data_IF_287058463000
#
_entry.id   IF_287058463000
#
_cell.length_a   1.000
_cell.length_b   1.000
_cell.length_c   1.000
_cell.angle_alpha   90.00
_cell.angle_beta   90.00
_cell.angle_gamma   90.00
#
_symmetry.space_group_name_H-M   'P 1'
#
loop_
_entity.id
_entity.type
_entity.pdbx_description
1 polymer ?
#
# COMPACT_ATOMS: atom_id res chain seq x y z
N UNK A 1 8.12 -9.36 -21.81
CA UNK A 1 9.72 -8.88 -22.04
C UNK A 1 10.29 -8.28 -20.59
N UNK A 2 11.24 -7.90 -19.93
CA UNK A 2 11.73 -6.64 -18.72
C UNK A 2 11.42 -5.44 -19.49
N UNK A 3 11.47 -5.07 -20.46
CA UNK A 3 10.70 -3.66 -20.75
C UNK A 3 9.33 -3.54 -20.28
N UNK A 4 8.49 -4.66 -20.62
CA UNK A 4 7.32 -4.53 -20.50
C UNK A 4 6.83 -4.53 -18.87
N UNK A 5 7.65 -5.22 -18.29
CA UNK A 5 7.50 -5.30 -16.48
C UNK A 5 7.48 -3.90 -16.36
N UNK A 6 9.03 -3.30 -16.51
CA UNK A 6 9.15 -2.61 -15.78
C UNK A 6 8.69 -0.89 -16.19
N UNK A 7 8.64 -1.07 -17.96
CA UNK A 7 7.72 0.04 -18.25
C UNK A 7 6.15 0.45 -18.04
N UNK A 8 5.58 -0.57 -18.49
CA UNK A 8 4.24 -1.28 -17.94
C UNK A 8 3.80 -1.03 -17.38
N UNK A 9 3.95 -2.42 -16.65
CA UNK A 9 3.48 -2.75 -15.62
C UNK A 9 3.40 -1.71 -14.43
N UNK A 10 4.88 -1.59 -14.00
CA UNK A 10 5.18 -0.77 -12.74
C UNK A 10 4.15 0.68 -12.86
N UNK A 11 4.55 0.92 -14.38
CA UNK A 11 3.60 2.14 -14.65
C UNK A 11 1.99 1.75 -14.23
N UNK A 12 1.38 1.15 -14.66
CA UNK A 12 0.03 0.58 -14.17
C UNK A 12 -0.28 0.82 -12.66
N UNK A 13 0.73 -0.15 -11.82
CA UNK A 13 0.61 -0.20 -10.39
C UNK A 13 0.74 1.14 -9.74
N UNK A 14 1.67 2.08 -10.24
CA UNK A 14 1.68 3.61 -9.88
C UNK A 14 0.26 4.14 -10.13
N UNK A 15 -0.20 3.92 -11.49
CA UNK A 15 -1.45 4.95 -11.75
C UNK A 15 -3.01 3.99 -11.34
N UNK A 16 -2.56 3.07 -10.73
CA UNK A 16 -4.05 2.79 -10.04
C UNK A 16 -3.82 2.75 -8.49
N UNK A 17 -3.15 2.86 -8.12
CA UNK A 17 -2.46 3.17 -7.05
C UNK A 17 -2.53 4.30 -6.18
N UNK A 18 -2.41 5.17 -7.18
CA UNK A 18 -2.48 6.74 -6.86
C UNK A 18 -4.35 7.30 -7.04
N UNK A 19 -4.51 6.47 -8.34
CA UNK A 19 -5.90 7.22 -8.84
C UNK A 19 -6.89 6.36 -7.55
N UNK A 20 -7.38 5.46 -7.26
CA UNK A 20 -7.82 4.58 -5.86
C UNK A 20 -7.91 5.44 -4.37
N UNK A 21 -6.48 5.73 -4.55
CA UNK A 21 -6.13 6.62 -3.31
C UNK A 21 -6.50 8.38 -3.29
N UNK A 22 -6.54 8.55 -4.64
CA UNK A 22 -7.15 10.10 -4.58
C UNK A 22 -8.93 10.25 -5.03
N UNK A 23 -9.23 9.05 -5.31
CA UNK A 23 -11.33 8.79 -5.38
C UNK A 23 -11.49 8.63 -3.98
N UNK A 24 -10.55 7.50 -3.15
CA UNK A 24 -10.73 7.75 -1.49
C UNK A 24 -10.78 8.82 -1.25
N UNK A 25 -9.77 9.55 -0.55
CA UNK A 25 -9.48 10.78 -0.14
C UNK A 25 -10.66 11.97 -0.65
N UNK A 26 -11.09 11.92 -2.07
CA UNK A 26 -12.56 12.57 -3.04
C UNK A 26 -13.65 12.62 -1.69
N UNK A 27 -13.97 11.07 -1.69
CA UNK A 27 -15.14 10.83 -0.88
C UNK A 27 -14.82 10.60 0.30
N UNK A 28 -13.82 10.58 1.14
CA UNK A 28 -13.58 10.89 2.47
C UNK A 28 -14.16 12.05 2.84
N UNK A 29 -13.14 13.19 2.16
CA UNK A 29 -13.78 14.64 2.06
C UNK A 29 -15.42 14.93 2.07
N UNK A 30 -15.80 14.39 0.83
CA UNK A 30 -17.52 14.86 0.51
C UNK A 30 -17.97 14.06 1.62
N UNK A 31 -17.90 13.15 2.22
CA UNK A 31 -18.78 12.19 3.37
C UNK A 31 -18.40 13.17 4.50
N UNK A 32 -17.18 13.79 5.05
CA UNK A 32 -17.03 14.55 5.86
C UNK A 32 -17.55 16.26 5.86
N UNK A 33 -18.20 16.58 4.68
CA UNK A 33 -18.56 17.58 4.24
C UNK A 33 -17.57 18.88 3.98
N UNK A 34 -16.15 18.67 3.39
CA UNK A 34 -15.22 19.31 2.88
C UNK A 34 -15.32 19.44 1.57
N UNK A 35 -14.85 20.70 1.24
CA UNK A 35 -14.71 20.34 -0.83
C UNK A 35 -13.86 19.27 -1.12
N UNK A 36 -14.18 18.52 -1.98
CA UNK A 36 -13.59 17.15 -2.78
C UNK A 36 -12.09 17.56 -3.26
N UNK A 37 -12.03 19.10 -3.27
CA UNK A 37 -10.43 19.01 -4.00
C UNK A 37 -10.25 18.71 -5.82
N UNK A 38 -8.95 18.39 -5.50
CA UNK A 38 -8.57 18.74 -7.55
C UNK A 38 -8.32 17.03 -7.18
N UNK A 39 -8.44 15.67 -8.12
CA UNK A 39 -8.57 14.35 -7.97
C UNK A 39 -7.19 14.00 -9.29
N UNK A 40 -6.61 15.14 -9.90
CA UNK A 40 -5.39 14.85 -10.91
C UNK A 40 -4.06 15.50 -9.36
N UNK A 41 -4.53 16.83 -8.71
CA UNK A 41 -3.34 17.19 -7.81
C UNK A 41 -3.12 16.35 -6.91
N UNK A 42 -4.40 15.57 -6.17
CA UNK A 42 -3.73 14.31 -5.13
C UNK A 42 -3.60 12.96 -6.22
N UNK A 43 -3.56 12.91 -7.20
CA UNK A 43 -2.93 11.73 -8.13
C UNK A 43 -1.21 12.21 -8.07
N UNK A 44 -0.82 13.54 -8.35
CA UNK A 44 0.57 13.79 -8.48
C UNK A 44 1.05 13.60 -7.06
N UNK A 45 0.42 14.35 -6.20
CA UNK A 45 1.00 14.45 -4.36
C UNK A 45 0.61 13.27 -4.21
N UNK A 46 0.46 11.92 -4.03
CA UNK A 46 0.48 11.03 -3.73
C UNK A 46 1.32 10.18 -4.37
N UNK A 47 1.25 10.44 -5.76
CA UNK A 47 2.16 9.52 -6.38
C UNK A 47 3.93 9.56 -5.89
N UNK A 48 3.99 11.32 -5.59
CA UNK A 48 5.32 11.83 -5.55
C UNK A 48 6.04 11.63 -4.27
N UNK A 49 4.67 11.81 -3.21
CA UNK A 49 5.29 12.45 -1.92
C UNK A 49 4.96 10.77 -0.71
N UNK A 50 4.12 10.00 -1.42
CA UNK A 50 4.28 8.90 -0.61
C UNK A 50 4.51 7.70 -1.48
N UNK A 51 4.03 7.22 -2.80
CA UNK A 51 4.42 6.09 -3.31
C UNK A 51 5.45 5.80 -4.04
N UNK A 52 6.60 7.05 -3.97
CA UNK A 52 7.48 6.49 -4.74
C UNK A 52 8.48 6.59 -3.90
N UNK A 53 8.88 6.95 -2.53
CA UNK A 53 9.87 7.15 -1.31
C UNK A 53 9.68 5.80 -0.89
N UNK A 54 8.25 5.46 -0.36
CA UNK A 54 7.55 4.55 0.08
C UNK A 54 8.12 3.37 -0.40
N UNK A 55 7.79 3.18 -1.69
CA UNK A 55 8.12 1.92 -2.85
C UNK A 55 9.63 1.80 -2.94
N UNK A 56 10.54 3.13 -2.72
CA UNK A 56 11.99 2.71 -3.04
C UNK A 56 12.51 2.24 -1.79
N UNK A 57 11.94 2.40 -0.45
CA UNK A 57 12.74 2.56 0.67
C UNK A 57 12.26 0.95 1.36
N UNK A 58 10.70 0.27 0.50
CA UNK A 58 10.51 -1.10 0.86
C UNK A 58 11.15 -1.96 -0.49
N UNK A 59 11.54 -1.82 -1.20
CA UNK A 59 12.23 -2.03 -2.56
C UNK A 59 13.19 -2.79 -1.95
N UNK A 60 14.46 -1.48 -1.01
CA UNK A 60 15.52 -2.03 -0.63
C UNK A 60 15.87 -3.43 0.73
N UNK A 61 14.62 -2.74 1.47
CA UNK A 61 14.38 -4.02 2.26
C UNK A 61 13.99 -4.98 2.22
N UNK A 62 13.49 -5.21 0.88
CA UNK A 62 12.84 -6.62 0.01
C UNK A 62 14.41 -7.06 -0.40
N UNK A 63 15.43 -6.36 -1.29
CA UNK A 63 16.40 -6.65 -1.57
C UNK A 63 17.81 -7.15 -0.55
N UNK A 64 17.21 -6.45 0.37
CA UNK A 64 18.35 -7.33 1.67
C UNK A 64 17.65 -8.55 2.49
N UNK A 65 16.53 -8.54 1.74
CA UNK A 65 15.49 -10.51 2.14
C UNK A 65 16.26 -11.74 1.20
N UNK A 66 16.65 -10.70 -0.31
CA UNK A 66 17.09 -11.59 -1.02
C UNK A 66 16.50 -11.66 -2.05
N UNK A 67 15.25 -10.88 -2.57
CA UNK A 67 14.44 -10.94 -3.44
C UNK A 67 15.49 -10.03 -4.32
N UNK A 68 15.32 -10.53 -5.66
CA UNK A 68 16.70 -10.27 -6.92
C UNK A 68 16.27 -9.04 -7.57
N UNK A 69 17.21 -7.86 -7.67
CA UNK A 69 17.12 -6.86 -8.33
C UNK A 69 18.09 -6.58 -9.13
N UNK A 70 17.72 -7.43 -10.40
CA UNK A 70 18.66 -7.04 -11.58
C UNK A 70 18.10 -6.98 -12.77
N UNK A 71 19.02 -6.40 -13.39
CA UNK A 71 18.32 -6.65 -15.44
C UNK A 71 19.13 -7.99 -16.09
N UNK A 72 19.56 -8.85 -15.07
CA UNK A 72 20.04 -10.11 -16.35
C UNK A 72 18.43 -10.68 -16.43
N UNK A 73 18.63 -11.01 -17.46
CA UNK A 73 17.26 -11.83 -18.13
C UNK A 73 16.69 -13.91 -17.50
N UNK A 74 17.82 -14.35 -17.80
CA UNK A 74 17.77 -15.60 -16.90
C UNK A 74 19.36 -16.14 -16.58
N UNK A 75 19.15 -16.98 -15.48
CA UNK A 75 20.71 -17.46 -15.13
C UNK A 75 20.52 -19.15 -15.25
N UNK A 76 21.53 -19.83 -15.99
CA UNK A 76 21.16 -21.39 -16.14
C UNK A 76 21.93 -21.88 -15.06
N UNK A 77 21.03 -22.98 -14.15
CA UNK A 77 21.57 -23.76 -13.07
C UNK A 77 21.88 -24.74 -13.27
N UNK A 78 22.56 -25.58 -12.54
CA UNK A 78 22.37 -27.19 -12.31
C UNK A 78 21.62 -27.12 -11.46
N UNK A 79 20.72 -28.09 -11.52
CA UNK A 79 20.09 -28.67 -9.97
C UNK A 79 20.46 -29.70 -9.21
N UNK A 80 19.95 -30.07 -8.09
CA UNK A 80 20.80 -31.24 -7.37
C UNK A 80 20.40 -32.38 -8.16
N UNK A 81 19.68 -32.32 -9.17
CA UNK A 81 18.90 -34.03 -9.54
C UNK A 81 19.98 -33.99 -10.91
N UNK A 82 20.83 -32.60 -11.05
CA UNK A 82 22.23 -32.76 -12.25
C UNK A 82 20.95 -32.66 -13.31
N UNK A 83 19.87 -32.33 -13.60
CA UNK A 83 19.23 -31.16 -14.65
C UNK A 83 19.72 -29.46 -14.56
N UNK A 84 19.82 -29.07 -16.15
CA UNK A 84 19.72 -27.57 -16.35
C UNK A 84 18.79 -27.19 -16.22
N UNK A 85 18.40 -25.89 -15.13
CA UNK A 85 17.28 -24.73 -15.46
C UNK A 85 17.60 -24.01 -15.81
N UNK A 86 16.74 -23.18 -16.23
CA UNK A 86 16.48 -21.83 -16.28
C UNK A 86 16.18 -20.85 -15.48
N UNK A 87 16.28 -19.93 -14.43
CA UNK A 87 16.01 -19.66 -13.42
C UNK A 87 15.31 -17.79 -13.91
N UNK A 88 14.70 -17.37 -14.03
CA UNK A 88 13.96 -15.98 -14.71
C UNK A 88 14.34 -15.02 -13.21
N UNK A 89 15.14 -14.16 -13.68
CA UNK A 89 15.53 -13.42 -12.45
C UNK A 89 15.22 -12.31 -13.46
N UNK A 90 15.38 -10.87 -12.41
CA UNK A 90 14.73 -9.59 -12.92
C UNK A 90 14.84 -8.64 -11.87
N UNK A 91 14.38 -7.54 -12.35
CA UNK A 91 13.87 -6.13 -11.45
C UNK A 91 12.51 -6.74 -10.25
N UNK A 92 12.60 -7.87 -9.71
CA UNK A 92 11.61 -8.42 -9.12
C UNK A 92 11.40 -7.51 -7.74
N UNK A 93 11.97 -7.32 -7.33
CA UNK A 93 11.88 -6.03 -5.63
C UNK A 93 11.53 -5.15 -5.97
N UNK A 94 11.47 -4.17 -7.23
CA UNK A 94 11.31 -2.97 -7.86
C UNK A 94 9.56 -3.27 -7.93
N UNK A 95 9.12 -4.66 -8.15
CA UNK A 95 7.73 -4.32 -8.94
C UNK A 95 6.77 -5.15 -7.71
N UNK A 96 7.51 -5.86 -6.78
CA UNK A 96 7.02 -6.42 -5.53
C UNK A 96 7.07 -4.94 -5.07
N UNK A 97 7.58 -4.51 -4.59
CA UNK A 97 7.61 -2.95 -3.52
C UNK A 97 5.97 -2.03 -3.82
N UNK A 98 5.69 -1.85 -5.10
CA UNK A 98 4.82 -1.39 -5.77
C UNK A 98 3.52 -2.17 -5.76
N UNK A 99 3.87 -3.40 -5.77
CA UNK A 99 2.44 -4.23 -5.56
C UNK A 99 1.90 -4.42 -4.85
N UNK A 100 2.76 -5.06 -3.33
CA UNK A 100 2.00 -4.41 -1.94
C UNK A 100 1.96 -3.06 -1.20
N UNK A 101 2.46 -2.08 -1.74
CA UNK A 101 2.24 -0.81 -1.60
C UNK A 101 1.21 -0.25 -2.09
N UNK A 102 1.03 -0.53 -3.32
CA UNK A 102 -0.33 -0.51 -4.16
C UNK A 102 -1.68 -1.24 -3.91
N UNK A 103 -1.37 -1.88 -3.04
CA UNK A 103 -2.17 -3.55 -3.29
C UNK A 103 -2.75 -4.13 -4.40
N UNK A 104 -1.95 -4.08 -5.72
CA UNK A 104 -2.71 -4.39 -7.09
C UNK A 104 -2.47 -6.06 -7.10
N UNK A 105 -2.11 -6.53 -6.46
CA UNK A 105 -1.40 -8.21 -7.00
C UNK A 105 -0.73 -8.35 -8.12
N UNK A 106 -0.29 -9.73 -8.29
CA UNK A 106 0.33 -10.39 -9.35
C UNK A 106 1.73 -10.44 -9.65
N UNK A 107 2.29 -9.27 -9.64
CA UNK A 107 4.10 -9.17 -9.63
C UNK A 107 4.51 -9.86 -10.11
N UNK A 108 5.87 -9.94 -10.33
CA UNK A 108 6.73 -10.06 -11.74
C UNK A 108 6.65 -11.72 -12.14
N UNK A 109 6.53 -12.57 -11.30
CA UNK A 109 5.88 -14.12 -11.88
C UNK A 109 4.62 -14.28 -12.33
N UNK A 110 3.96 -13.41 -11.55
CA UNK A 110 2.31 -13.66 -11.29
C UNK A 110 1.53 -14.06 -10.68
N UNK A 111 2.34 -14.58 -9.16
CA UNK A 111 1.97 -15.38 -8.53
C UNK A 111 1.72 -14.97 -6.90
N UNK A 112 1.78 -13.89 -6.81
CA UNK A 112 1.19 -12.87 -5.53
C UNK A 112 2.02 -13.30 -4.45
N UNK A 113 3.81 -13.51 -4.56
CA UNK A 113 4.22 -13.41 -3.74
C UNK A 113 4.14 -14.66 -2.87
N UNK A 114 4.00 -16.02 -4.07
CA UNK A 114 4.12 -17.35 -3.56
C UNK A 114 5.00 -18.37 -3.88
N UNK A 115 6.27 -17.18 -5.02
CA UNK A 115 7.23 -18.20 -5.02
C UNK A 115 8.74 -17.59 -4.27
N UNK A 116 9.34 -18.35 -4.16
CA UNK A 116 10.43 -17.80 -3.05
C UNK A 116 11.24 -16.50 -4.21
N UNK A 117 11.18 -16.66 -5.05
CA UNK A 117 12.06 -15.41 -5.46
C UNK A 117 11.43 -14.13 -5.06
N UNK A 118 9.91 -14.02 -4.53
CA UNK A 118 9.28 -12.87 -4.50
C UNK A 118 9.21 -12.50 -3.15
N UNK A 119 9.37 -13.67 -1.86
CA UNK A 119 8.90 -14.06 -0.97
C UNK A 119 10.09 -15.20 -0.50
N UNK A 120 10.91 -14.73 -0.11
CA UNK A 120 12.10 -15.37 0.09
C UNK A 120 12.20 -15.85 1.71
N UNK A 121 12.03 -15.03 2.90
CA UNK A 121 12.36 -15.08 4.43
C UNK A 121 10.58 -14.69 4.91
N UNK A 122 10.44 -15.17 6.00
CA UNK A 122 9.80 -14.64 6.86
C UNK A 122 9.22 -13.29 7.30
N UNK A 123 11.06 -12.58 7.44
CA UNK A 123 10.72 -11.40 7.35
C UNK A 123 10.27 -10.33 6.12
N UNK A 124 10.63 -10.78 4.81
CA UNK A 124 9.92 -10.43 3.62
C UNK A 124 8.53 -10.59 3.64
N UNK A 125 7.49 -11.57 4.30
CA UNK A 125 6.47 -11.65 4.08
C UNK A 125 5.86 -10.95 5.06
N UNK A 126 6.32 -10.19 6.52
CA UNK A 126 6.04 -9.18 7.53
C UNK A 126 6.40 -7.87 6.43
N UNK A 127 6.87 -7.70 6.21
CA UNK A 127 7.15 -6.26 4.92
C UNK A 127 6.27 -6.49 4.28
N UNK A 128 6.21 -7.07 3.47
CA UNK A 128 5.08 -6.97 2.28
C UNK A 128 3.41 -7.22 2.85
N UNK A 129 3.39 -7.93 4.07
CA UNK A 129 1.75 -7.03 4.60
C UNK A 129 1.74 -5.95 5.18
N UNK A 130 2.80 -5.65 5.67
CA UNK A 130 2.38 -4.44 6.62
C UNK A 130 2.48 -3.30 5.52
N UNK A 131 2.92 -3.49 4.26
CA UNK A 131 3.27 -2.45 3.41
C UNK A 131 1.87 -2.62 2.66
N UNK A 132 1.28 -3.80 2.16
CA UNK A 132 -0.01 -3.64 1.91
C UNK A 132 -0.98 -2.83 2.91
N UNK A 133 -0.94 -2.68 3.92
CA UNK A 133 -2.22 -2.57 4.57
C UNK A 133 -1.41 -1.02 4.94
N UNK A 134 -0.63 -0.62 4.66
CA UNK A 134 -0.67 1.05 5.78
C UNK A 134 -1.33 1.94 4.64
N UNK A 135 -1.76 2.01 3.28
CA UNK A 135 -2.52 2.93 2.66
C UNK A 135 -4.14 2.87 2.86
N UNK A 136 -4.42 1.84 3.03
CA UNK A 136 -5.48 1.36 3.35
C UNK A 136 -6.05 2.13 4.49
N UNK A 137 -5.26 1.19 5.91
CA UNK A 137 -5.25 1.99 6.93
C UNK A 137 -5.15 3.35 7.10
N UNK A 138 -3.86 3.92 6.89
CA UNK A 138 -3.54 5.72 6.28
C UNK A 138 -4.88 6.31 6.32
N UNK A 139 -6.30 5.86 4.82
CA UNK A 139 -7.17 6.33 4.65
C UNK A 139 -8.10 6.32 5.91
N UNK A 140 -8.49 5.36 6.80
CA UNK A 140 -8.97 5.37 7.43
C UNK A 140 -8.76 6.72 8.43
N UNK A 141 -7.27 6.78 9.48
CA UNK A 141 -6.67 7.48 9.92
C UNK A 141 -7.29 9.02 9.62
N UNK A 142 -6.68 8.97 8.29
CA UNK A 142 -6.78 10.55 7.03
C UNK A 142 -8.59 11.04 7.41
N UNK A 143 -9.61 9.96 7.31
CA UNK A 143 -11.14 10.48 7.68
C UNK A 143 -11.47 10.35 8.96
N UNK A 144 -10.94 9.96 9.93
CA UNK A 144 -10.90 10.11 11.49
C UNK A 144 -10.93 11.44 11.62
N UNK A 145 -9.66 12.14 11.33
CA UNK A 145 -8.98 13.58 11.49
C UNK A 145 -10.17 14.55 10.43
N UNK A 146 -10.31 14.33 9.41
CA UNK A 146 -11.37 15.34 8.74
C UNK A 146 -12.49 15.35 9.14
N UNK A 147 -12.98 14.40 9.80
CA UNK A 147 -14.59 14.41 10.56
C UNK A 147 -14.09 15.45 12.13
N UNK A 148 -13.29 14.59 12.52
CA UNK A 148 -13.17 15.58 13.75
C UNK A 148 -12.70 17.71 13.75
N UNK A 149 -11.77 17.53 12.52
CA UNK A 149 -11.56 18.92 12.56
C UNK A 149 -13.02 19.62 12.12
N UNK A 150 -13.75 19.08 10.95
CA UNK A 150 -15.05 19.83 10.63
C UNK A 150 -15.88 19.95 11.94
N UNK A 151 -15.91 19.03 12.71
CA UNK A 151 -16.65 19.19 13.98
C UNK A 151 -16.29 20.21 14.78
N UNK A 152 -15.28 20.52 14.64
CA UNK A 152 -14.37 21.60 15.75
C UNK A 152 -14.52 23.27 14.72
N UNK A 153 -14.42 23.03 13.29
CA UNK A 153 -15.09 24.13 12.89
C UNK A 153 -16.65 24.76 12.95
N UNK A 154 -17.05 23.53 12.67
CA UNK A 154 -18.48 23.96 13.23
C UNK A 154 -19.30 24.14 14.71
N UNK A 155 -18.25 23.90 15.29
CA UNK A 155 -18.72 24.01 16.87
C UNK A 155 -18.18 25.57 16.95
N UNK A 156 -17.34 25.98 16.39
CA UNK A 156 -16.43 27.66 16.53
C UNK A 156 -17.72 28.33 15.79
N UNK A 157 -18.30 28.13 14.69
CA UNK A 157 -19.33 28.88 14.16
C UNK A 157 -20.54 28.93 14.69
N UNK A 158 -20.92 28.01 15.49
CA UNK A 158 -21.80 27.79 16.47
C UNK A 158 -22.23 28.33 18.03
N UNK A 159 -20.70 29.21 18.20
CA UNK A 159 -20.68 29.43 19.24
C UNK A 159 -20.35 28.76 20.67
N UNK A 160 -20.49 27.27 20.66
CA UNK A 160 -20.61 26.23 21.25
C UNK A 160 -19.31 26.54 21.94
N UNK A 161 -19.34 26.51 22.86
CA UNK A 161 -17.85 26.61 24.05
C UNK A 161 -17.17 24.95 24.21
N UNK A 162 -15.76 25.24 23.75
CA UNK A 162 -14.88 24.35 23.57
C UNK A 162 -14.27 23.43 24.52
N UNK A 163 -14.60 23.12 25.30
CA UNK A 163 -15.16 22.77 26.76
C UNK A 163 -15.80 21.31 26.09
N UNK A 164 -16.47 20.64 25.27
CA UNK A 164 -17.08 19.60 24.78
C UNK A 164 -15.91 18.59 23.73
N UNK A 165 -14.51 19.35 23.33
CA UNK A 165 -13.70 18.41 22.28
C UNK A 165 -12.56 18.04 23.07
N UNK A 166 -12.59 16.67 23.81
CA UNK A 166 -11.68 16.26 24.60
C UNK A 166 -10.41 16.32 23.69
N UNK A 167 -9.10 15.92 24.62
CA UNK A 167 -7.95 15.81 23.78
C UNK A 167 -8.00 15.03 22.47
N UNK A 168 -6.90 15.88 21.51
CA UNK A 168 -6.94 14.87 19.84
C UNK A 168 -6.80 13.88 20.26
N UNK A 169 -7.87 12.90 19.89
CA UNK A 169 -7.42 11.25 19.94
C UNK A 169 -6.65 11.42 18.71
N UNK A 170 -5.89 10.19 18.53
CA UNK A 170 -5.16 9.75 17.56
C UNK A 170 -6.21 9.49 15.79
N UNK A 171 -7.51 8.70 16.73
CA UNK A 171 -8.12 8.43 15.73
C UNK A 171 -9.54 9.04 16.02
N UNK A 172 -10.17 9.22 15.16
CA UNK A 172 -11.74 9.55 16.02
C UNK A 172 -12.89 8.76 16.08
N UNK A 173 -13.30 8.30 16.89
CA UNK A 173 -14.57 7.53 17.04
C UNK A 173 -14.69 6.17 15.88
N UNK A 174 -15.62 6.97 15.07
CA UNK A 174 -16.12 6.45 13.63
C UNK A 174 -14.96 5.79 13.00
N UNK A 175 -13.60 6.20 12.82
CA UNK A 175 -11.94 5.67 12.45
C UNK A 175 -12.11 4.75 13.38
N UNK A 176 -12.05 4.51 14.34
CA UNK A 176 -11.68 3.51 15.38
C UNK A 176 -12.50 2.43 14.96
N UNK A 177 -13.59 2.43 15.18
CA UNK A 177 -14.81 1.31 14.83
C UNK A 177 -14.57 1.09 13.22
N UNK A 178 -14.24 1.59 12.26
CA UNK A 178 -14.09 1.10 11.05
C UNK A 178 -12.89 0.49 10.65
N UNK A 179 -11.64 1.14 11.58
CA UNK A 179 -10.54 0.50 11.91
C UNK A 179 -10.31 -0.99 12.45
N UNK A 180 -11.45 -0.88 13.56
CA UNK A 180 -11.75 -2.39 14.21
C UNK A 180 -12.20 -3.58 13.58
N UNK A 181 -13.19 -2.74 12.62
CA UNK A 181 -13.77 -3.88 11.58
C UNK A 181 -13.29 -4.47 10.84
N UNK A 182 -11.99 -3.52 10.25
CA UNK A 182 -11.14 -3.91 9.52
C UNK A 182 -9.95 -5.10 9.54
N UNK A 183 -9.85 -4.97 10.90
CA UNK A 183 -8.74 -5.59 12.09
C UNK A 183 -9.61 -7.16 12.41
N UNK A 184 -10.99 -6.84 12.40
CA UNK A 184 -11.18 -8.29 13.17
C UNK A 184 -11.29 -9.33 11.60
N UNK A 185 -12.24 -8.45 10.41
CA UNK A 185 -11.91 -9.20 9.26
C UNK A 185 -10.76 -9.68 8.83
N UNK A 186 -10.09 -8.64 8.90
CA UNK A 186 -7.95 -9.53 8.14
C UNK A 186 -8.09 -10.52 9.47
N UNK A 187 -8.29 -10.67 10.80
CA UNK A 187 -7.72 -11.72 11.67
C UNK A 187 -8.68 -12.86 11.74
N UNK A 188 -9.66 -12.87 11.15
CA UNK A 188 -10.45 -14.00 10.75
C UNK A 188 -10.41 -14.53 9.36
N UNK A 189 -10.13 -13.68 8.35
CA UNK A 189 -9.29 -14.50 7.28
C UNK A 189 -7.99 -14.74 7.01
N UNK A 190 -7.39 -13.99 8.34
CA UNK A 190 -6.00 -15.56 8.85
C UNK A 190 -6.39 -16.64 9.20
N UNK A 191 -7.34 -16.38 10.15
CA UNK A 191 -7.32 -17.92 10.69
C UNK A 191 -8.22 -18.80 9.74
N UNK A 192 -8.91 -18.41 8.91
CA UNK A 192 -9.41 -19.03 7.79
C UNK A 192 -8.28 -19.47 6.77
N UNK A 193 -7.56 -19.01 6.55
CA UNK A 193 -6.36 -19.23 5.60
C UNK A 193 -4.80 -19.87 6.17
N UNK A 194 -5.51 -20.16 7.54
CA UNK A 194 -4.07 -21.24 8.28
C UNK A 194 -5.05 -22.47 9.21
#
# INVERSE_FOLDING_TARGET
SYGSQLCVIIFMMFTSAASGYAACMAFCRGVSGRKMGNFYEDVIRVTTRILIPFSFVIGLLLVSQGVPQTLQANETIQTIEGKMQDLALGPVAALEAIKHLGTNGGGFFGANSATPFENPTVISNIIETISMMILPGSCVVAFGHMIHDNRKENAARKAVAPKQFGKPMLMGRQAAVIFGAMSILFVVGLVICY
#
